data_IF_521956774852
#
_entry.id   IF_521956774852
#
_cell.length_a   1.000
_cell.length_b   1.000
_cell.length_c   1.000
_cell.angle_alpha   90.00
_cell.angle_beta   90.00
_cell.angle_gamma   90.00
#
_symmetry.space_group_name_H-M   'P 1'
#
loop_
_entity.id
_entity.type
_entity.pdbx_description
1 polymer ?
#
# COMPACT_ATOMS: atom_id res chain seq x y z
N UNK A 1 -3.22 16.18 -7.81
CA UNK A 1 -3.12 15.58 -6.03
C UNK A 1 -1.64 15.62 -5.74
N UNK A 2 -0.43 15.52 -6.55
CA UNK A 2 0.68 15.68 -6.01
C UNK A 2 0.74 17.04 -5.39
N UNK A 3 0.12 18.28 -5.53
CA UNK A 3 0.14 19.63 -5.06
C UNK A 3 -0.46 19.73 -3.72
N UNK A 4 -1.29 18.94 -3.65
CA UNK A 4 -1.98 18.46 -1.87
C UNK A 4 -0.86 17.94 -1.57
N UNK A 5 -0.49 16.75 -1.93
CA UNK A 5 0.18 15.69 -0.82
C UNK A 5 1.51 16.69 -0.50
N UNK A 6 2.58 17.61 -1.48
CA UNK A 6 3.20 18.27 -0.80
C UNK A 6 3.02 19.04 -0.25
N UNK A 7 1.58 19.78 -0.24
CA UNK A 7 0.84 20.89 0.80
C UNK A 7 0.96 20.23 2.44
N UNK A 8 0.09 19.35 2.16
CA UNK A 8 -0.04 17.54 3.54
C UNK A 8 1.13 17.82 4.11
N UNK A 9 2.39 17.14 3.48
CA UNK A 9 3.61 16.77 3.51
C UNK A 9 4.18 17.59 4.82
N UNK A 10 4.06 19.37 4.17
CA UNK A 10 4.85 20.42 4.84
C UNK A 10 3.57 20.70 6.19
N UNK A 11 2.91 20.88 6.22
CA UNK A 11 1.72 21.01 7.13
C UNK A 11 1.68 20.08 8.28
N UNK A 12 1.76 18.74 7.72
CA UNK A 12 1.59 17.56 8.89
C UNK A 12 3.18 17.92 9.79
N UNK A 13 4.71 17.49 8.71
CA UNK A 13 5.58 18.08 9.58
C UNK A 13 5.54 19.43 10.07
N UNK A 14 4.91 20.54 9.87
CA UNK A 14 4.91 21.73 10.87
C UNK A 14 3.97 21.93 12.01
N UNK A 15 2.84 21.41 11.66
CA UNK A 15 1.76 21.51 12.87
C UNK A 15 1.71 19.56 14.03
N UNK A 16 2.16 19.31 13.32
CA UNK A 16 2.60 17.52 13.92
C UNK A 16 1.49 16.95 13.32
N UNK A 17 1.48 15.28 13.38
CA UNK A 17 0.57 14.48 13.32
C UNK A 17 -1.06 15.13 14.58
N UNK A 18 -0.62 14.69 15.40
CA UNK A 18 -2.32 15.49 16.09
C UNK A 18 -2.81 16.67 16.15
N UNK A 19 -2.09 17.87 15.54
CA UNK A 19 -2.96 18.74 15.16
C UNK A 19 -3.13 19.16 12.81
N UNK A 20 -2.77 17.93 12.54
CA UNK A 20 -2.86 18.12 11.01
C UNK A 20 -4.31 18.20 10.78
N UNK A 21 -5.27 17.74 11.21
CA UNK A 21 -6.42 17.71 10.89
C UNK A 21 -7.50 18.71 11.66
N UNK A 22 -7.95 19.54 10.89
CA UNK A 22 -8.57 20.57 11.20
C UNK A 22 -9.75 21.16 10.63
N UNK A 23 -10.77 22.03 10.68
CA UNK A 23 -11.74 22.11 9.85
C UNK A 23 -11.30 23.06 8.67
N UNK A 24 -10.22 23.89 9.11
CA UNK A 24 -9.85 24.66 7.61
C UNK A 24 -8.95 23.68 6.65
N UNK A 25 -8.71 22.96 7.09
CA UNK A 25 -7.75 21.95 6.18
C UNK A 25 -8.64 20.82 5.18
N UNK A 26 -8.45 20.94 3.96
CA UNK A 26 -9.03 19.99 3.04
C UNK A 26 -7.97 18.76 3.25
N UNK A 27 -9.01 17.44 4.02
CA UNK A 27 -7.99 16.30 3.57
C UNK A 27 -9.15 15.45 3.01
N UNK A 28 -8.87 14.69 2.29
CA UNK A 28 -9.84 13.47 1.87
C UNK A 28 -9.17 11.74 1.95
N UNK A 29 -7.64 11.84 3.06
CA UNK A 29 -7.05 10.76 2.81
C UNK A 29 -7.41 10.17 4.58
N UNK A 30 -7.28 9.13 5.37
CA UNK A 30 -7.36 8.69 6.28
C UNK A 30 -6.09 8.86 6.91
N UNK A 31 -5.20 8.39 8.44
CA UNK A 31 -4.20 8.81 8.92
C UNK A 31 -3.01 8.49 8.29
N UNK A 32 -3.48 6.96 7.36
CA UNK A 32 -2.22 5.89 7.28
C UNK A 32 -1.14 6.66 6.51
N UNK A 33 -1.33 7.10 5.60
CA UNK A 33 -1.09 8.05 4.65
C UNK A 33 -0.39 9.44 5.17
N UNK A 34 -0.85 9.87 6.03
CA UNK A 34 -0.33 11.05 6.33
C UNK A 34 1.21 10.58 7.22
N UNK A 35 1.47 9.68 7.71
CA UNK A 35 2.25 9.45 8.18
C UNK A 35 3.95 9.27 7.22
N UNK A 36 3.36 8.85 6.40
CA UNK A 36 4.51 8.85 4.88
C UNK A 36 4.58 10.10 4.69
N UNK A 37 3.66 11.04 4.36
CA UNK A 37 3.78 12.13 4.19
C UNK A 37 5.01 13.35 5.28
N UNK A 38 4.72 12.81 6.62
CA UNK A 38 5.48 13.13 7.80
C UNK A 38 6.62 12.71 7.52
N UNK A 39 7.48 12.22 7.03
CA UNK A 39 8.45 11.29 6.78
C UNK A 39 8.83 12.05 5.56
N UNK A 40 8.28 12.00 4.60
CA UNK A 40 8.72 12.66 3.61
C UNK A 40 9.29 14.35 3.82
N UNK A 41 8.15 14.78 4.75
CA UNK A 41 8.60 16.13 5.12
C UNK A 41 9.38 16.45 5.59
N UNK A 42 9.66 15.77 6.80
CA UNK A 42 10.95 15.66 7.77
C UNK A 42 12.57 15.49 6.87
N UNK A 43 12.23 14.69 6.28
CA UNK A 43 13.34 14.43 5.27
C UNK A 43 14.02 15.63 3.88
N UNK A 44 12.44 16.07 3.65
CA UNK A 44 12.60 17.25 2.70
C UNK A 44 13.76 18.20 3.81
N UNK A 45 12.88 18.56 4.76
CA UNK A 45 13.59 19.44 5.95
C UNK A 45 14.86 19.45 6.83
N UNK A 46 15.19 17.99 6.52
CA UNK A 46 16.53 17.41 6.89
C UNK A 46 17.96 18.22 5.81
N UNK A 47 17.15 17.57 4.98
CA UNK A 47 18.07 17.90 3.09
C UNK A 47 18.12 18.84 2.64
N UNK A 48 17.84 20.07 3.14
CA UNK A 48 17.09 21.43 2.98
C UNK A 48 16.37 21.33 1.26
N UNK A 49 15.92 20.91 0.88
CA UNK A 49 15.43 20.35 -0.52
C UNK A 49 14.38 21.38 -0.14
N UNK A 50 13.88 22.73 -1.51
CA UNK A 50 13.14 23.39 -1.86
C UNK A 50 11.56 23.12 -2.06
N UNK A 51 10.85 23.52 -1.59
CA UNK A 51 9.28 23.14 -1.34
C UNK A 51 8.96 23.01 -3.42
N UNK A 52 8.41 21.82 -3.24
CA UNK A 52 7.91 21.92 -4.65
C UNK A 52 9.12 22.03 -5.60
N UNK A 53 9.91 21.32 -5.10
CA UNK A 53 11.15 21.28 -6.47
C UNK A 53 11.26 19.78 -6.96
N UNK A 54 11.86 19.51 -8.20
CA UNK A 54 11.71 18.38 -8.80
C UNK A 54 12.01 17.13 -7.71
N UNK A 55 12.92 17.57 -6.94
CA UNK A 55 13.35 16.08 -5.82
C UNK A 55 12.28 16.07 -4.74
N UNK A 56 11.42 17.00 -4.50
CA UNK A 56 10.16 17.35 -3.65
C UNK A 56 9.39 16.20 -3.99
N UNK A 57 9.44 16.56 -5.21
CA UNK A 57 8.18 15.81 -6.49
C UNK A 57 8.50 14.06 -6.35
N UNK A 58 10.08 14.36 -6.64
CA UNK A 58 10.23 12.85 -6.78
C UNK A 58 10.09 12.15 -5.20
N UNK A 59 10.81 12.89 -4.05
CA UNK A 59 10.53 12.10 -3.08
C UNK A 59 8.95 11.92 -2.97
N UNK A 60 8.02 12.82 -3.11
CA UNK A 60 6.03 12.44 -2.92
C UNK A 60 6.42 11.23 -3.84
N UNK A 61 6.44 11.03 -4.79
CA UNK A 61 6.36 10.09 -6.06
C UNK A 61 7.10 8.42 -5.04
N UNK A 62 8.16 8.49 -4.47
CA UNK A 62 8.71 7.42 -4.50
C UNK A 62 8.27 6.47 -3.76
N UNK A 63 7.46 6.09 -2.97
CA UNK A 63 6.68 5.45 -1.81
C UNK A 63 5.47 4.75 -2.97
N UNK A 64 4.95 5.13 -3.96
CA UNK A 64 4.22 4.66 -5.04
C UNK A 64 5.13 3.63 -6.00
N UNK A 65 6.32 4.42 -6.57
CA UNK A 65 7.17 3.57 -7.08
C UNK A 65 8.00 2.28 -6.68
N UNK A 66 8.35 2.55 -5.42
CA UNK A 66 8.66 1.45 -4.51
C UNK A 66 7.83 0.56 -3.97
N UNK A 67 6.32 0.99 -3.84
CA UNK A 67 5.35 -0.65 -4.13
C UNK A 67 4.77 -0.86 -5.72
N UNK A 68 5.42 -0.19 -6.50
CA UNK A 68 4.88 -1.26 -7.27
C UNK A 68 5.94 -1.86 -7.94
N UNK A 69 7.74 -1.94 -7.42
CA UNK A 69 8.31 -2.59 -7.98
C UNK A 69 8.51 -3.62 -7.24
N UNK A 70 7.84 -3.42 -5.75
CA UNK A 70 7.34 -4.63 -4.57
C UNK A 70 6.20 -5.63 -4.98
N UNK A 71 5.27 -4.78 -5.70
CA UNK A 71 4.13 -5.98 -6.10
C UNK A 71 4.65 -6.59 -7.46
N UNK A 72 5.81 -6.06 -8.40
CA UNK A 72 6.18 -6.86 -9.25
C UNK A 72 7.17 -7.97 -8.93
N UNK A 73 7.90 -7.75 -7.88
CA UNK A 73 8.60 -8.81 -7.37
C UNK A 73 8.03 -10.15 -6.38
N UNK A 74 6.55 -9.46 -5.89
CA UNK A 74 5.44 -10.38 -5.14
C UNK A 74 5.17 -11.39 -6.24
N UNK A 75 4.74 -11.20 -7.46
CA UNK A 75 4.05 -11.12 -8.72
C UNK A 75 5.11 -12.14 -9.45
N UNK A 76 6.32 -12.05 -9.27
CA UNK A 76 7.74 -13.18 -9.63
C UNK A 76 7.44 -13.83 -8.86
N UNK A 77 7.69 -13.64 -8.12
CA UNK A 77 7.75 -15.12 -6.82
C UNK A 77 6.49 -15.68 -6.99
N UNK A 78 5.15 -15.27 -6.73
CA UNK A 78 3.81 -16.54 -6.95
C UNK A 78 3.60 -16.57 -8.02
N UNK A 79 4.06 -16.34 -9.19
CA UNK A 79 4.32 -17.21 -10.19
C UNK A 79 5.27 -18.51 -10.17
N UNK A 80 6.23 -18.07 -10.03
CA UNK A 80 7.54 -19.01 -9.70
C UNK A 80 7.01 -20.38 -8.79
N UNK A 81 6.36 -19.62 -7.69
CA UNK A 81 6.24 -20.38 -6.41
C UNK A 81 4.87 -21.08 -6.60
N UNK A 82 4.14 -21.07 -6.65
CA UNK A 82 2.42 -21.63 -6.85
C UNK A 82 2.01 -22.36 -8.18
N UNK A 83 2.27 -20.77 -9.26
CA UNK A 83 2.13 -21.15 -10.41
C UNK A 83 3.08 -22.39 -11.28
N UNK A 84 3.76 -22.75 -10.89
CA UNK A 84 5.14 -23.10 -11.10
C UNK A 84 5.87 -22.98 -12.86
N UNK A 85 5.47 -21.61 -12.89
CA UNK A 85 6.35 -20.77 -14.25
C UNK A 85 7.66 -20.96 -14.33
N UNK A 86 8.08 -20.88 -15.67
CA UNK A 86 9.65 -20.77 -15.76
C UNK A 86 10.26 -19.85 -15.40
N UNK A 87 11.23 -19.37 -15.08
CA UNK A 87 11.76 -17.99 -14.56
C UNK A 87 11.23 -17.32 -15.67
N UNK A 88 11.58 -17.24 -17.33
CA UNK A 88 10.94 -16.59 -18.34
C UNK A 88 9.43 -16.33 -18.25
N UNK A 89 9.13 -17.14 -17.91
CA UNK A 89 7.64 -16.33 -17.83
C UNK A 89 7.18 -15.92 -16.59
N UNK A 90 7.93 -16.47 -15.44
CA UNK A 90 7.80 -15.45 -14.62
C UNK A 90 8.20 -13.52 -14.66
N UNK A 91 9.12 -13.77 -14.91
CA UNK A 91 9.83 -12.25 -16.02
C UNK A 91 8.47 -11.70 -16.31
N UNK A 92 7.93 -12.26 -17.24
CA UNK A 92 7.25 -11.84 -18.04
C UNK A 92 5.84 -11.64 -17.76
N UNK A 93 5.36 -11.78 -16.50
CA UNK A 93 4.53 -11.68 -15.16
C UNK A 93 5.01 -10.23 -14.86
N UNK A 94 5.81 -10.36 -13.96
CA UNK A 94 6.32 -8.99 -13.12
C UNK A 94 6.39 -8.17 -14.46
N UNK A 95 6.88 -8.21 -15.47
CA UNK A 95 6.88 -6.81 -16.85
C UNK A 95 5.84 -6.42 -17.19
N UNK A 96 4.87 -7.56 -17.33
CA UNK A 96 3.69 -7.56 -17.98
C UNK A 96 2.67 -5.96 -16.71
N UNK A 97 3.46 -6.68 -15.68
CA UNK A 97 2.88 -5.22 -14.67
C UNK A 97 3.35 -4.32 -14.42
N UNK A 98 4.64 -4.11 -14.83
CA UNK A 98 5.47 -2.63 -13.98
C UNK A 98 5.18 -2.09 -15.16
N UNK A 99 5.27 -2.96 -16.48
CA UNK A 99 5.24 -1.88 -17.71
C UNK A 99 3.80 -1.56 -18.16
N UNK A 100 3.07 -1.81 -17.75
CA UNK A 100 1.59 -1.20 -17.82
C UNK A 100 1.39 0.16 -18.14
N UNK A 101 0.73 0.51 -18.89
CA UNK A 101 0.32 2.37 -19.39
C UNK A 101 -0.47 2.63 -17.70
N UNK A 102 -0.85 2.11 -17.44
CA UNK A 102 -1.89 2.41 -15.96
C UNK A 102 -0.76 2.63 -14.91
N UNK A 103 -0.10 1.65 -14.63
CA UNK A 103 0.39 1.97 -13.42
C UNK A 103 1.80 2.57 -13.69
N UNK A 104 2.49 3.11 -14.12
CA UNK A 104 3.54 4.01 -15.11
C UNK A 104 2.72 5.48 -14.78
N UNK A 105 1.57 5.53 -15.37
CA UNK A 105 1.14 7.23 -15.45
C UNK A 105 0.21 7.19 -13.78
N UNK A 106 0.09 6.24 -13.04
CA UNK A 106 -0.51 6.49 -11.64
C UNK A 106 0.16 6.91 -10.59
N UNK A 107 1.51 6.17 -10.82
CA UNK A 107 2.65 5.82 -9.88
C UNK A 107 3.46 6.99 -10.17
N UNK A 108 4.22 6.85 -11.40
CA UNK A 108 4.93 7.57 -11.69
C UNK A 108 5.04 8.90 -12.64
N UNK A 109 3.86 9.46 -13.05
CA UNK A 109 3.56 10.32 -13.87
C UNK A 109 2.41 11.35 -12.76
N UNK A 110 1.32 11.11 -12.50
CA UNK A 110 0.59 11.26 -11.65
C UNK A 110 0.48 11.27 -9.94
N UNK A 111 1.55 10.42 -9.49
CA UNK A 111 2.43 10.44 -8.29
C UNK A 111 0.90 10.25 -7.15
N UNK A 112 -0.21 8.69 -7.55
CA UNK A 112 -0.68 8.89 -6.67
C UNK A 112 -0.83 7.41 -6.13
N UNK A 113 -1.15 7.54 -4.84
CA UNK A 113 -1.01 6.53 -3.78
C UNK A 113 -1.59 5.18 -3.90
N UNK A 114 -2.08 4.27 -5.05
CA UNK A 114 -2.67 3.46 -5.61
C UNK A 114 -2.33 2.40 -5.42
N UNK A 115 -0.87 2.54 -5.62
CA UNK A 115 0.06 1.18 -5.62
C UNK A 115 0.83 0.82 -4.34
N UNK A 116 0.47 1.91 -3.22
CA UNK A 116 0.23 1.43 -1.96
C UNK A 116 -0.48 0.99 -1.29
N UNK A 117 -1.90 0.92 -2.05
CA UNK A 117 -3.03 0.42 -1.59
C UNK A 117 -3.04 -1.10 -2.18
N UNK A 118 -2.41 -1.20 -3.74
CA UNK A 118 -2.40 -2.33 -4.54
C UNK A 118 -1.00 -3.59 -3.62
N UNK A 119 -0.44 -2.85 -3.02
CA UNK A 119 0.83 -3.67 -2.50
C UNK A 119 -0.08 -4.44 -1.12
N UNK A 120 -0.60 -3.90 -0.09
CA UNK A 120 -1.64 -4.16 0.58
C UNK A 120 -2.69 -5.21 0.58
N UNK A 121 -3.24 -4.81 -0.20
CA UNK A 121 -4.36 -5.50 -0.90
C UNK A 121 -3.85 -7.03 -1.19
N UNK A 122 -2.48 -6.73 -2.47
CA UNK A 122 -1.82 -8.30 -2.36
C UNK A 122 -1.19 -8.92 -1.51
N UNK A 123 -0.68 -8.31 -0.32
CA UNK A 123 -0.24 -8.63 0.62
C UNK A 123 -1.75 -9.43 1.47
N UNK A 124 -2.61 -8.94 1.62
CA UNK A 124 -3.39 -9.43 2.27
C UNK A 124 -3.99 -10.41 1.43
N UNK A 125 -4.25 -10.67 0.28
CA UNK A 125 -4.43 -11.82 -0.18
C UNK A 125 -3.40 -13.04 -0.18
N UNK A 126 -2.45 -13.25 -0.54
CA UNK A 126 -1.76 -13.69 -0.06
C UNK A 126 -1.17 -14.94 1.39
N UNK A 127 -1.35 -13.42 2.19
CA UNK A 127 -1.74 -14.01 3.83
C UNK A 127 -2.84 -15.12 4.05
N UNK A 128 -4.11 -14.80 3.24
CA UNK A 128 -5.50 -15.48 3.09
C UNK A 128 -5.14 -16.79 2.87
N UNK A 129 -3.85 -16.70 0.93
CA UNK A 129 -4.17 -18.13 0.71
C UNK A 129 -3.34 -19.10 1.33
N UNK A 130 -2.55 -18.55 2.36
CA UNK A 130 -1.54 -19.00 2.82
C UNK A 130 -2.01 -19.72 4.42
N UNK A 131 -3.53 -19.12 4.80
CA UNK A 131 -3.74 -19.42 5.90
C UNK A 131 -3.73 -18.83 7.29
N UNK A 132 -2.89 -17.56 6.95
CA UNK A 132 -2.41 -17.06 8.23
C UNK A 132 -3.42 -15.88 8.17
N UNK A 133 -4.71 -15.67 8.79
CA UNK A 133 -5.47 -15.07 9.50
C UNK A 133 -5.21 -13.61 10.19
N UNK A 134 -4.54 -13.92 10.91
CA UNK A 134 -4.26 -12.73 11.47
C UNK A 134 -3.39 -11.44 11.00
N UNK A 135 -2.11 -11.99 10.45
CA UNK A 135 -1.58 -10.86 9.50
C UNK A 135 -2.58 -10.27 8.06
N UNK A 136 -3.34 -11.19 7.63
CA UNK A 136 -4.25 -10.59 6.49
C UNK A 136 -5.05 -9.77 7.57
N UNK A 137 -5.73 -9.93 8.83
CA UNK A 137 -6.31 -9.25 9.09
C UNK A 137 -5.88 -7.51 9.64
N UNK A 138 -4.71 -7.98 9.86
CA UNK A 138 -3.66 -6.48 10.42
C UNK A 138 -3.67 -5.72 9.11
N UNK A 139 -3.10 -6.56 7.97
CA UNK A 139 -2.83 -5.67 6.71
C UNK A 139 -4.21 -4.87 6.12
N UNK A 140 -5.43 -5.94 6.16
CA UNK A 140 -6.27 -5.13 5.88
C UNK A 140 -6.73 -3.47 6.51
N UNK A 141 -6.22 -3.91 7.81
CA UNK A 141 -6.74 -3.16 8.80
C UNK A 141 -5.40 -1.46 8.22
N UNK A 142 -4.02 -2.07 7.86
CA UNK A 142 -3.76 -0.89 7.90
C UNK A 142 -3.91 -0.14 6.50
N UNK A 143 -4.41 -1.26 5.50
CA UNK A 143 -4.96 -1.08 4.26
C UNK A 143 -6.32 -0.02 4.09
N UNK A 144 -7.50 0.00 5.40
CA UNK A 144 -8.63 0.72 5.40
C UNK A 144 -8.16 2.29 5.87
N UNK A 145 -6.52 2.19 6.81
CA UNK A 145 -6.32 3.31 7.18
C UNK A 145 -5.25 4.15 6.33
N UNK A 146 -5.01 3.84 5.38
CA UNK A 146 -4.26 4.36 3.48
C UNK A 146 -4.98 4.74 3.06
N UNK A 147 -5.98 3.95 3.03
CA UNK A 147 -7.40 4.25 1.65
C UNK A 147 -8.32 3.36 1.85
N UNK A 148 -9.25 3.97 2.21
CA UNK A 148 -11.15 3.60 2.96
C UNK A 148 -11.61 2.76 1.96
N UNK A 149 -11.01 2.80 0.15
CA UNK A 149 -11.30 1.76 -1.12
C UNK A 149 -10.57 0.37 -0.50
N UNK A 150 -10.17 -0.01 0.52
CA UNK A 150 -9.92 -1.44 1.19
C UNK A 150 -10.97 -2.03 1.42
N UNK A 151 -11.89 -1.31 1.68
CA UNK A 151 -13.21 -2.05 2.27
C UNK A 151 -13.71 -2.72 1.28
N UNK A 152 -13.61 -2.55 -0.04
CA UNK A 152 -14.46 -3.29 -0.84
C UNK A 152 -13.98 -4.74 -1.07
N UNK A 153 -12.82 -4.50 -0.26
CA UNK A 153 -12.01 -6.36 -0.20
C UNK A 153 -12.78 -7.07 1.09
N UNK A 154 -13.66 -6.52 1.76
CA UNK A 154 -13.92 -6.90 3.30
C UNK A 154 -14.96 -8.25 2.72
N UNK A 155 -15.23 -8.45 1.48
CA UNK A 155 -16.01 -9.77 1.35
C UNK A 155 -15.22 -10.75 1.27
N UNK A 156 -14.07 -10.36 0.65
CA UNK A 156 -12.87 -11.43 0.53
C UNK A 156 -11.96 -12.21 1.65
N UNK A 157 -12.50 -11.31 3.18
CA UNK A 157 -11.96 -11.01 4.05
C UNK A 157 -12.58 -12.62 4.88
N UNK A 158 -14.27 -12.05 4.59
CA UNK A 158 -15.08 -12.68 5.16
C UNK A 158 -15.22 -14.21 4.64
N UNK A 159 -15.22 -14.48 3.21
CA UNK A 159 -15.05 -15.75 2.35
C UNK A 159 -13.67 -16.56 3.46
N UNK A 160 -12.62 -15.93 3.40
CA UNK A 160 -11.38 -16.84 4.18
C UNK A 160 -11.82 -16.74 5.89
N UNK A 161 -12.62 -15.66 6.42
CA UNK A 161 -13.15 -16.46 7.76
C UNK A 161 -14.05 -17.56 7.51
N UNK A 162 -14.64 -17.49 6.90
CA UNK A 162 -16.09 -18.50 6.81
C UNK A 162 -15.09 -20.17 6.51
N UNK A 163 -14.22 -19.83 5.02
CA UNK A 163 -13.46 -21.41 4.71
C UNK A 163 -12.54 -21.47 6.11
N UNK A 164 -12.23 -20.89 6.81
CA UNK A 164 -11.17 -21.37 7.96
C UNK A 164 -11.96 -21.50 8.82
N UNK A 165 -12.87 -20.71 9.49
CA UNK A 165 -13.98 -21.71 10.42
C UNK A 165 -14.68 -22.69 10.28
N UNK A 166 -15.46 -23.39 9.03
CA UNK A 166 -16.39 -23.90 9.09
C UNK A 166 -16.31 -24.93 7.87
N UNK A 167 -15.02 -25.05 7.06
CA UNK A 167 -13.99 -25.75 6.60
C UNK A 167 -13.20 -26.57 6.72
N UNK A 168 -12.50 -25.95 7.79
CA UNK A 168 -11.58 -26.66 8.44
C UNK A 168 -11.61 -26.54 9.88
N UNK A 169 -11.45 -27.83 10.67
CA UNK A 169 -11.69 -28.26 12.19
C UNK A 169 -11.09 -26.98 12.90
N UNK A 170 -12.21 -26.34 13.24
CA UNK A 170 -12.66 -24.78 14.06
C UNK A 170 -11.42 -25.08 15.51
N UNK A 171 -10.66 -24.48 15.40
CA UNK A 171 -9.46 -24.38 16.76
C UNK A 171 -9.18 -23.21 17.16
N UNK A 172 -9.25 -22.63 18.36
CA UNK A 172 -9.26 -21.22 18.69
C UNK A 172 -7.20 -20.99 18.83
N UNK A 173 -6.68 -22.06 19.24
CA UNK A 173 -5.44 -22.22 18.96
C UNK A 173 -5.31 -21.60 17.39
N UNK A 174 -5.19 -22.52 16.92
CA UNK A 174 -4.85 -22.11 15.22
C UNK A 174 -5.50 -20.87 14.62
N UNK A 175 -6.10 -20.42 15.01
CA UNK A 175 -6.72 -19.01 14.59
C UNK A 175 -6.22 -17.82 15.29
N UNK A 176 -5.08 -17.84 16.03
CA UNK A 176 -4.61 -17.01 17.63
C UNK A 176 -2.96 -17.01 17.23
N UNK A 177 -2.19 -18.78 16.83
CA UNK A 177 -1.03 -18.48 16.65
C UNK A 177 -0.55 -19.10 14.97
N UNK A 178 -1.33 -19.22 14.26
CA UNK A 178 -1.03 -19.48 12.48
C UNK A 178 -1.54 -17.64 12.26
#
# INVERSE_FOLDING_TARGET
DIACFAAWADRIFTVGPGAFYSAETFTDYPPGFMYVLYLIGALRSLLGIPYYSSLHIMLLKLPAILCDMACGCLLYKEATKRLHFSEIQSVCVACAYLFQPAIILNSSCWGQVDSVHTLVVILMGLFLMDGKMLPAYAIYGIGVLLKPQTLIFTPVLLVGILDHVFLQDFSWRKFFYN
#
